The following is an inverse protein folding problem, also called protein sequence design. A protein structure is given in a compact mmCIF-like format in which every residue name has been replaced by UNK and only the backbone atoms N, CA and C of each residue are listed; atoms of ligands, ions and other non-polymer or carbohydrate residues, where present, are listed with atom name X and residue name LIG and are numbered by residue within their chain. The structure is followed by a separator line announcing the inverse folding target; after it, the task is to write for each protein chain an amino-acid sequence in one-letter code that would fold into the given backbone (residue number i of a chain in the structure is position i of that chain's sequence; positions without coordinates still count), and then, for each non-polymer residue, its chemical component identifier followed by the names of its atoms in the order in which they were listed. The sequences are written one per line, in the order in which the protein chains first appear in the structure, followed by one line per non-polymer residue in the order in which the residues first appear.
data_IF_695454176690
#
_entry.id   IF_695454176690
#
_cell.length_a   1.000
_cell.length_b   1.000
_cell.length_c   1.000
_cell.angle_alpha   90.00
_cell.angle_beta   90.00
_cell.angle_gamma   90.00
#
_symmetry.space_group_name_H-M   'P 1'
#
loop_
_entity.id
_entity.type
_entity.pdbx_description
1 polymer ?
#
# COMPACT_ATOMS: atom_id res chain seq x y z
N UNK A 1 -25.81 -35.32 -12.43
CA UNK A 1 -26.24 -36.17 -13.80
C UNK A 1 -24.90 -36.38 -14.19
N UNK A 2 -24.09 -35.86 -14.48
CA UNK A 2 -23.19 -35.59 -15.62
C UNK A 2 -21.89 -36.53 -14.96
N UNK A 3 -21.68 -36.23 -13.83
CA UNK A 3 -20.66 -37.49 -12.80
C UNK A 3 -20.93 -38.73 -12.77
N UNK A 4 -22.66 -38.80 -13.05
CA UNK A 4 -22.99 -40.60 -12.81
C UNK A 4 -22.83 -41.25 -13.91
N UNK A 5 -22.73 -40.87 -15.38
CA UNK A 5 -22.77 -40.97 -16.43
C UNK A 5 -21.31 -41.26 -16.67
N UNK A 6 -20.04 -40.83 -16.25
CA UNK A 6 -18.85 -40.71 -16.27
C UNK A 6 -18.78 -42.01 -15.57
N UNK A 7 -18.80 -42.60 -14.57
CA UNK A 7 -18.70 -43.62 -13.74
C UNK A 7 -19.12 -44.99 -14.59
N UNK A 8 -20.47 -45.20 -14.91
CA UNK A 8 -20.81 -46.27 -15.78
C UNK A 8 -20.05 -46.55 -16.55
N UNK A 9 -19.51 -45.73 -17.74
CA UNK A 9 -18.36 -45.85 -18.61
C UNK A 9 -17.29 -46.50 -18.34
N UNK A 10 -16.48 -46.41 -16.88
CA UNK A 10 -15.60 -46.72 -16.76
C UNK A 10 -15.74 -48.18 -16.32
N UNK A 11 -16.76 -48.87 -15.78
CA UNK A 11 -17.09 -50.17 -15.24
C UNK A 11 -17.25 -51.05 -16.12
N UNK A 12 -17.13 -51.08 -17.66
CA UNK A 12 -17.46 -51.74 -18.70
C UNK A 12 -16.00 -51.78 -19.89
N UNK A 13 -15.15 -51.25 -19.32
CA UNK A 13 -14.04 -51.72 -20.27
C UNK A 13 -12.67 -51.16 -19.11
N UNK A 14 -11.60 -51.89 -19.46
CA UNK A 14 -10.27 -51.18 -18.63
C UNK A 14 -9.49 -49.91 -19.39
N UNK A 15 -9.36 -49.32 -19.05
CA UNK A 15 -8.91 -48.01 -19.96
C UNK A 15 -7.61 -47.99 -20.34
N UNK A 16 -7.28 -47.68 -21.58
CA UNK A 16 -5.76 -47.67 -21.95
C UNK A 16 -4.97 -47.12 -21.56
N UNK A 17 -3.98 -46.99 -21.18
CA UNK A 17 -2.86 -46.16 -20.12
C UNK A 17 -2.94 -44.53 -21.05
N UNK A 18 -3.29 -44.58 -22.59
CA UNK A 18 -3.39 -43.38 -23.10
C UNK A 18 -4.71 -42.47 -23.10
N UNK A 19 -5.91 -43.57 -22.89
CA UNK A 19 -7.60 -43.13 -22.36
C UNK A 19 -7.45 -42.34 -21.15
N UNK A 20 -6.60 -43.08 -20.04
CA UNK A 20 -6.19 -42.97 -18.68
C UNK A 20 -5.45 -41.08 -18.44
N UNK A 21 -4.84 -40.89 -18.98
CA UNK A 21 -3.98 -39.74 -19.37
C UNK A 21 -4.43 -38.73 -20.16
N UNK A 22 -5.45 -38.77 -20.89
CA UNK A 22 -6.69 -37.89 -21.54
C UNK A 22 -7.56 -37.60 -21.29
N UNK A 23 -8.20 -38.58 -19.67
CA UNK A 23 -9.34 -38.10 -18.92
C UNK A 23 -8.99 -37.76 -17.88
N UNK A 24 -7.72 -37.66 -17.23
CA UNK A 24 -6.62 -37.27 -16.32
C UNK A 24 -6.76 -35.73 -16.37
N UNK A 25 -5.84 -36.01 -18.07
CA UNK A 25 -5.79 -33.79 -18.49
C UNK A 25 -7.02 -33.22 -18.32
N UNK A 26 -8.21 -34.17 -19.17
CA UNK A 26 -9.17 -33.43 -18.98
C UNK A 26 -10.31 -33.04 -18.08
N UNK A 27 -9.62 -34.06 -16.93
CA UNK A 27 -10.85 -33.33 -15.78
C UNK A 27 -9.68 -32.26 -14.79
N UNK A 28 -7.79 -32.42 -15.13
CA UNK A 28 -7.45 -31.21 -14.53
C UNK A 28 -7.66 -29.88 -15.42
N UNK A 29 -8.01 -29.78 -16.50
CA UNK A 29 -8.28 -28.76 -17.43
C UNK A 29 -9.95 -28.20 -16.86
N UNK A 30 -10.52 -29.38 -16.61
CA UNK A 30 -11.89 -28.44 -16.64
C UNK A 30 -12.18 -28.21 -15.09
N UNK A 31 -11.20 -28.74 -13.78
CA UNK A 31 -10.73 -28.38 -12.46
C UNK A 31 -10.42 -26.72 -12.58
N UNK A 32 -9.55 -26.42 -13.54
CA UNK A 32 -8.64 -25.34 -13.63
C UNK A 32 -9.76 -24.04 -13.97
N UNK A 33 -10.76 -24.66 -15.31
CA UNK A 33 -11.91 -23.71 -15.29
C UNK A 33 -12.47 -23.53 -14.25
N UNK A 34 -13.18 -24.73 -13.66
CA UNK A 34 -14.23 -23.96 -12.95
C UNK A 34 -13.58 -23.08 -11.27
N UNK A 35 -12.60 -23.03 -11.19
CA UNK A 35 -11.70 -22.76 -10.26
C UNK A 35 -11.72 -21.02 -10.65
N UNK A 36 -11.29 -21.52 -12.11
CA UNK A 36 -10.88 -19.83 -12.64
C UNK A 36 -12.55 -18.70 -12.56
N UNK A 37 -13.70 -19.70 -12.97
CA UNK A 37 -15.09 -18.96 -12.66
C UNK A 37 -15.09 -18.87 -11.43
N UNK A 38 -15.36 -19.35 -10.26
CA UNK A 38 -15.27 -19.61 -9.19
C UNK A 38 -15.16 -18.21 -8.60
N UNK A 39 -13.63 -17.55 -9.21
CA UNK A 39 -12.48 -16.88 -8.48
C UNK A 39 -13.74 -15.23 -8.82
N UNK A 40 -13.42 -15.49 -10.28
CA UNK A 40 -14.30 -14.34 -10.69
C UNK A 40 -15.73 -13.81 -10.25
N UNK A 41 -16.53 -15.29 -10.56
CA UNK A 41 -18.07 -14.77 -9.44
C UNK A 41 -17.41 -14.07 -8.06
N UNK A 42 -16.59 -14.51 -7.37
CA UNK A 42 -16.36 -13.91 -5.62
C UNK A 42 -16.21 -12.73 -5.99
N UNK A 43 -15.07 -12.22 -7.14
CA UNK A 43 -14.66 -10.66 -7.45
C UNK A 43 -15.80 -9.86 -7.71
N UNK A 44 -16.35 -10.35 -8.73
CA UNK A 44 -18.06 -9.53 -8.89
C UNK A 44 -19.19 -9.14 -7.89
N UNK A 45 -19.13 -10.29 -7.41
CA UNK A 45 -20.15 -10.19 -6.07
C UNK A 45 -19.92 -9.19 -5.03
N UNK A 46 -18.69 -9.46 -4.85
CA UNK A 46 -18.29 -8.63 -3.23
C UNK A 46 -18.09 -7.17 -3.59
N UNK A 47 -18.80 -6.81 -2.81
CA UNK A 47 -18.76 -4.76 -2.79
C UNK A 47 -17.29 -4.39 -2.76
N UNK A 48 -17.11 -2.94 -3.76
CA UNK A 48 -16.15 -2.03 -3.31
C UNK A 48 -15.20 -2.39 -2.00
N UNK A 49 -16.19 -1.35 -1.25
CA UNK A 49 -15.95 -1.07 0.38
C UNK A 49 -14.81 -2.14 0.85
N UNK A 50 -15.75 -3.58 0.13
CA UNK A 50 -14.75 -4.77 1.41
C UNK A 50 -13.04 -4.95 0.68
N UNK A 51 -12.85 -4.65 -0.22
CA UNK A 51 -11.41 -4.73 -0.92
C UNK A 51 -11.12 -3.45 -0.01
N UNK A 52 -9.78 -3.26 0.30
CA UNK A 52 -8.40 -2.93 0.99
C UNK A 52 -8.02 -1.83 -0.01
N UNK A 53 -7.80 -0.73 -0.23
CA UNK A 53 -7.91 0.38 -1.46
C UNK A 53 -6.01 0.50 -0.84
N UNK A 54 -5.27 0.87 -1.48
CA UNK A 54 -3.79 1.73 -1.35
C UNK A 54 -3.70 2.77 -3.10
N UNK A 55 -2.78 3.20 -2.59
CA UNK A 55 -3.16 4.35 -3.36
C UNK A 55 -1.39 5.47 -3.95
N UNK A 56 -0.65 5.16 -4.68
CA UNK A 56 0.23 6.12 -4.69
C UNK A 56 -0.12 6.94 -5.96
N UNK A 57 -0.29 8.17 -6.11
CA UNK A 57 -1.28 8.92 -6.73
C UNK A 57 -0.99 10.32 -6.91
N UNK A 58 -0.60 10.99 -7.86
CA UNK A 58 -0.65 12.04 -8.01
C UNK A 58 -1.55 13.20 -9.17
N UNK A 59 -2.36 13.52 -8.26
CA UNK A 59 -3.78 14.17 -9.13
C UNK A 59 -3.72 15.71 -8.81
N UNK A 60 -4.98 16.54 -9.90
CA UNK A 60 -4.99 17.75 -10.18
C UNK A 60 -6.10 17.65 -9.60
N UNK A 61 -7.01 17.30 -10.12
CA UNK A 61 -8.29 17.89 -10.34
C UNK A 61 -8.92 16.36 -9.30
N UNK A 62 -8.92 15.24 -9.61
CA UNK A 62 -9.58 13.71 -9.35
C UNK A 62 -8.87 12.94 -8.92
N UNK A 63 -9.34 11.98 -7.92
CA UNK A 63 -8.63 11.12 -6.93
C UNK A 63 -9.39 10.02 -7.76
N UNK A 64 -8.79 8.88 -8.20
CA UNK A 64 -9.45 7.74 -9.13
C UNK A 64 -10.49 7.14 -8.49
N UNK A 65 -10.48 7.01 -7.21
CA UNK A 65 -11.60 6.65 -6.13
C UNK A 65 -13.00 7.23 -6.45
N UNK A 66 -12.86 8.53 -6.80
CA UNK A 66 -14.20 9.54 -7.77
C UNK A 66 -15.32 8.66 -8.69
N UNK A 67 -14.23 7.87 -9.50
CA UNK A 67 -15.26 7.64 -9.98
C UNK A 67 -15.53 6.04 -9.98
N UNK A 68 -15.40 5.60 -9.05
CA UNK A 68 -16.19 3.98 -8.40
C UNK A 68 -17.58 4.67 -8.22
N UNK A 69 -18.44 5.04 -8.58
CA UNK A 69 -19.82 5.06 -8.29
C UNK A 69 -20.45 4.06 -8.64
N UNK A 70 -21.78 3.59 -8.60
CA UNK A 70 -22.77 3.28 -8.97
C UNK A 70 -22.33 1.42 -8.48
N UNK A 71 -22.70 1.05 -10.17
CA UNK A 71 -21.70 -0.40 -10.25
C UNK A 71 -20.45 -0.11 -11.01
N UNK A 72 -19.79 1.29 -11.08
CA UNK A 72 -18.53 0.81 -11.70
C UNK A 72 -17.37 -0.29 -11.93
N UNK A 73 -17.90 0.00 -9.83
CA UNK A 73 -16.96 -1.70 -9.34
C UNK A 73 -16.80 -2.49 -10.42
N UNK A 74 -17.82 -3.31 -10.05
CA UNK A 74 -18.25 -4.70 -11.14
C UNK A 74 -17.95 -4.78 -12.84
N UNK A 75 -18.22 -3.23 -13.45
CA UNK A 75 -17.56 -3.16 -14.50
C UNK A 75 -16.25 -3.29 -14.46
N UNK A 76 -15.50 -2.88 -14.01
CA UNK A 76 -14.27 -2.77 -13.62
C UNK A 76 -13.37 -4.80 -13.49
N UNK A 77 -14.25 -5.02 -12.50
CA UNK A 77 -13.80 -6.60 -12.08
C UNK A 77 -14.51 -7.37 -13.23
N UNK A 78 -14.94 -6.99 -14.29
CA UNK A 78 -15.38 -7.96 -15.28
C UNK A 78 -14.30 -7.75 -16.40
N UNK A 79 -13.61 -6.83 -16.27
CA UNK A 79 -12.72 -7.00 -16.93
C UNK A 79 -11.45 -6.14 -16.37
N UNK A 80 -10.80 -7.13 -15.62
CA UNK A 80 -9.09 -7.51 -14.86
C UNK A 80 -8.68 -8.07 -15.93
N UNK A 81 -9.05 -9.07 -16.63
CA UNK A 81 -9.10 -9.28 -18.04
C UNK A 81 -9.59 -9.08 -19.56
N UNK A 82 -8.60 -8.45 -20.47
CA UNK A 82 -9.56 -8.04 -21.75
C UNK A 82 -10.57 -8.96 -22.07
N UNK A 83 -12.11 -8.19 -22.76
CA UNK A 83 -12.46 -8.99 -22.73
C UNK A 83 -13.95 -7.83 -23.60
N UNK A 84 -14.72 -8.39 -24.28
CA UNK A 84 -16.15 -7.96 -25.28
C UNK A 84 -16.59 -7.36 -24.20
N UNK A 85 -17.34 -6.10 -24.38
CA UNK A 85 -17.90 -4.78 -23.59
C UNK A 85 -19.68 -5.81 -23.38
N UNK A 86 -20.14 -6.50 -24.44
CA UNK A 86 -21.41 -7.33 -24.79
C UNK A 86 -21.61 -8.76 -23.33
N UNK A 87 -19.78 -8.92 -23.02
CA UNK A 87 -19.47 -10.10 -21.22
C UNK A 87 -20.88 -8.99 -20.34
N UNK A 88 -20.72 -7.57 -19.88
CA UNK A 88 -21.29 -7.05 -19.26
C UNK A 88 -23.23 -7.76 -18.98
N UNK A 89 -23.42 -7.69 -20.39
CA UNK A 89 -25.21 -8.43 -20.66
C UNK A 89 -25.02 -9.82 -19.79
N UNK A 90 -23.84 -10.58 -20.31
CA UNK A 90 -24.11 -12.45 -19.96
C UNK A 90 -23.63 -12.62 -18.18
N UNK A 91 -22.91 -11.29 -17.66
CA UNK A 91 -23.10 -11.47 -16.52
C UNK A 91 -24.04 -10.42 -15.64
N UNK A 92 -24.95 -10.13 -16.25
CA UNK A 92 -26.61 -9.30 -15.67
C UNK A 92 -25.63 -8.32 -15.26
N UNK A 93 -24.89 -7.60 -15.18
CA UNK A 93 -24.22 -5.83 -14.88
C UNK A 93 -24.80 -4.71 -15.98
N UNK A 94 -25.75 -4.19 -15.70
CA UNK A 94 -25.95 -3.31 -16.14
C UNK A 94 -25.09 -1.82 -16.76
N UNK A 95 -24.54 -1.21 -18.06
CA UNK A 95 -24.07 -0.47 -18.20
C UNK A 95 -24.42 0.62 -19.03
N UNK A 96 -24.30 1.46 -19.47
CA UNK A 96 -24.57 2.77 -20.53
C UNK A 96 -22.83 3.17 -21.08
N UNK A 97 -23.19 3.95 -22.26
CA UNK A 97 -21.94 4.55 -22.45
C UNK A 97 -21.02 5.74 -21.77
N UNK A 98 -22.17 6.35 -21.43
CA UNK A 98 -21.53 7.45 -20.29
C UNK A 98 -20.55 6.77 -19.44
N UNK A 99 -20.97 5.48 -18.95
CA UNK A 99 -20.14 4.85 -17.45
C UNK A 99 -18.98 4.21 -18.20
N UNK A 100 -19.09 4.06 -19.67
CA UNK A 100 -17.90 3.46 -20.35
C UNK A 100 -16.91 4.89 -20.26
N UNK A 101 -17.19 5.96 -20.99
CA UNK A 101 -16.62 7.04 -20.93
C UNK A 101 -16.44 7.58 -19.81
N UNK A 102 -17.06 7.45 -18.71
CA UNK A 102 -16.39 8.15 -17.39
C UNK A 102 -15.29 7.31 -16.28
N UNK A 103 -15.26 5.74 -16.81
CA UNK A 103 -14.29 5.22 -16.37
C UNK A 103 -12.88 5.27 -17.41
N UNK A 104 -13.05 5.23 -18.62
CA UNK A 104 -12.19 6.17 -19.30
C UNK A 104 -11.23 7.23 -19.54
N UNK A 105 -12.59 8.39 -18.93
CA UNK A 105 -11.73 9.64 -18.59
C UNK A 105 -11.09 9.38 -16.82
N UNK A 106 -11.47 8.79 -16.08
CA UNK A 106 -10.99 8.49 -14.89
C UNK A 106 -9.58 7.80 -14.88
N UNK A 107 -9.04 7.13 -16.13
CA UNK A 107 -7.76 6.58 -16.17
C UNK A 107 -8.24 4.75 -15.82
N UNK A 108 -9.59 4.05 -15.26
CA UNK A 108 -9.64 2.94 -15.04
C UNK A 108 -10.04 2.39 -16.12
N UNK A 109 -10.42 2.25 -16.91
CA UNK A 109 -11.08 1.50 -18.19
C UNK A 109 -10.38 1.77 -19.26
N UNK A 110 -9.84 0.93 -20.23
CA UNK A 110 -9.59 1.10 -21.23
C UNK A 110 -10.22 0.16 -22.64
N UNK A 111 -11.01 0.91 -23.55
CA UNK A 111 -12.07 1.10 -24.33
C UNK A 111 -11.47 0.78 -25.93
N UNK A 112 -11.32 -0.43 -26.26
CA UNK A 112 -11.03 -0.71 -27.55
C UNK A 112 -12.37 -1.30 -28.83
N UNK A 113 -13.13 -0.05 -29.67
CA UNK A 113 -14.14 -0.80 -30.27
C UNK A 113 -15.26 -1.00 -29.54
N UNK A 114 -15.56 -2.66 -29.62
CA UNK A 114 -16.40 -3.65 -28.84
C UNK A 114 -15.53 -4.03 -27.58
N UNK A 115 -14.49 -3.97 -27.34
CA UNK A 115 -13.22 -4.67 -26.19
C UNK A 115 -13.50 -3.38 -24.94
N UNK A 116 -12.86 -4.19 -23.56
CA UNK A 116 -12.56 -3.38 -22.64
C UNK A 116 -11.57 -4.08 -22.07
N UNK A 117 -10.97 -3.02 -21.57
CA UNK A 117 -9.57 -3.97 -20.44
C UNK A 117 -9.49 -2.64 -19.15
N UNK A 118 -9.44 -3.36 -17.91
CA UNK A 118 -9.30 -2.48 -16.50
C UNK A 118 -7.64 -2.53 -16.55
N UNK A 119 -7.35 -0.70 -16.59
CA UNK A 119 -5.99 -0.15 -16.30
C UNK A 119 -5.61 -0.56 -14.35
N UNK A 120 -6.78 -0.24 -13.73
CA UNK A 120 -6.70 -0.69 -12.02
C UNK A 120 -6.49 -1.61 -11.51
N UNK A 121 -4.95 -1.96 -10.80
CA UNK A 121 -4.69 -3.45 -10.81
C UNK A 121 -5.99 -4.14 -9.82
N UNK A 122 -6.60 -4.75 -9.87
CA UNK A 122 -7.76 -5.46 -8.83
C UNK A 122 -7.62 -6.63 -8.31
N UNK A 123 -6.26 -7.38 -7.31
CA UNK A 123 -6.05 -8.51 -7.01
C UNK A 123 -7.13 -9.43 -6.76
N UNK A 124 -7.39 -10.47 -6.82
CA UNK A 124 -8.58 -11.69 -6.39
C UNK A 124 -7.80 -12.70 -5.13
N UNK A 125 -8.30 -12.92 -4.25
CA UNK A 125 -7.89 -13.71 -2.97
C UNK A 125 -6.50 -14.37 -3.71
N UNK A 126 -6.61 -15.63 -4.52
CA UNK A 126 -5.67 -16.22 -4.82
C UNK A 126 -4.00 -14.66 -5.12
N UNK A 127 -4.15 -13.85 -6.00
CA UNK A 127 -3.36 -12.99 -6.35
C UNK A 127 -2.81 -12.42 -4.77
N UNK A 128 -3.86 -11.61 -4.06
CA UNK A 128 -3.50 -10.96 -2.98
C UNK A 128 -2.62 -12.06 -1.89
N UNK A 129 -3.08 -13.45 -1.92
CA UNK A 129 -2.22 -14.24 -1.05
C UNK A 129 -1.29 -14.76 -1.26
N UNK A 130 -0.73 -15.26 -2.57
CA UNK A 130 0.57 -14.45 -3.81
C UNK A 130 1.18 -13.70 -3.37
N UNK A 131 0.32 -12.38 -3.57
CA UNK A 131 1.66 -10.95 -3.09
C UNK A 131 1.60 -11.24 -1.75
N UNK A 132 1.26 -11.49 -1.02
CA UNK A 132 1.85 -11.64 0.63
C UNK A 132 2.75 -12.45 0.72
N UNK A 133 2.67 -14.00 -0.04
CA UNK A 133 3.84 -14.95 0.53
C UNK A 133 5.35 -14.63 -0.23
N UNK A 134 4.68 -14.12 -1.20
CA UNK A 134 6.17 -13.07 -2.18
C UNK A 134 6.71 -12.33 -1.14
N UNK A 135 6.18 -11.22 -0.42
CA UNK A 135 6.35 -9.81 0.35
C UNK A 135 7.46 -10.48 1.61
N UNK A 136 5.91 -11.15 2.35
CA UNK A 136 6.35 -12.15 3.07
C UNK A 136 7.86 -13.11 3.11
N UNK A 137 8.70 -13.73 2.24
CA UNK A 137 9.39 -14.73 1.86
C UNK A 137 10.53 -13.67 1.75
N UNK A 138 10.36 -12.60 0.75
CA UNK A 138 11.39 -11.75 0.20
C UNK A 138 11.74 -10.99 1.60
N UNK A 139 10.87 -10.20 2.36
CA UNK A 139 11.31 -10.14 4.31
C UNK A 139 12.18 -10.81 4.94
N UNK A 140 11.70 -12.48 4.90
CA UNK A 140 12.47 -12.93 5.63
C UNK A 140 14.14 -12.92 4.92
N UNK A 141 14.17 -13.38 3.82
CA UNK A 141 15.35 -12.95 3.76
C UNK A 141 16.56 -12.27 3.50
N UNK A 142 15.76 -10.86 3.63
CA UNK A 142 16.55 -10.23 3.29
C UNK A 142 16.77 -8.88 4.79
N UNK A 143 16.12 -9.47 5.56
CA UNK A 143 15.95 -8.39 7.04
C UNK A 143 17.05 -9.10 7.64
N UNK A 144 18.21 -10.47 7.98
CA UNK A 144 19.52 -10.26 8.82
C UNK A 144 20.16 -9.60 8.24
N UNK A 145 20.35 -9.25 6.77
CA UNK A 145 21.15 -8.18 6.74
C UNK A 145 20.77 -6.74 6.55
N UNK A 146 20.08 -6.14 7.08
CA UNK A 146 19.11 -4.73 6.92
C UNK A 146 19.23 -4.74 8.44
N UNK A 147 18.99 -5.91 9.52
CA UNK A 147 18.36 -5.66 10.85
C UNK A 147 19.72 -4.68 11.73
N UNK A 148 20.65 -5.43 11.19
CA UNK A 148 22.53 -4.35 11.84
C UNK A 148 22.33 -2.89 11.83
N UNK A 149 21.91 -2.37 10.47
CA UNK A 149 21.72 -1.05 9.92
C UNK A 149 20.58 -0.52 10.53
N UNK A 150 19.29 -1.16 11.25
CA UNK A 150 18.12 -0.37 12.00
C UNK A 150 18.44 -0.65 13.17
N UNK A 151 19.10 -1.11 13.55
CA UNK A 151 19.61 -1.42 15.36
C UNK A 151 20.32 0.20 15.89
N UNK A 152 21.17 0.29 14.37
CA UNK A 152 22.39 1.21 14.43
C UNK A 152 21.59 2.20 14.28
N UNK A 153 20.93 2.73 13.30
CA UNK A 153 20.06 4.10 13.21
C UNK A 153 18.95 4.38 14.44
N UNK A 154 18.59 3.19 14.80
CA UNK A 154 17.50 3.65 16.35
C UNK A 154 18.64 4.14 17.35
N UNK A 155 19.86 3.35 17.52
CA UNK A 155 20.86 4.19 18.39
C UNK A 155 21.14 5.53 18.17
N UNK A 156 21.53 5.97 16.70
CA UNK A 156 21.03 6.80 16.45
C UNK A 156 20.38 7.97 16.91
N UNK A 157 19.15 7.76 16.75
CA UNK A 157 17.68 8.35 17.19
C UNK A 157 17.72 8.70 18.70
N UNK A 158 18.08 7.43 19.69
CA UNK A 158 18.23 7.51 21.01
C UNK A 158 18.99 8.46 21.17
N UNK A 159 20.50 8.56 20.45
CA UNK A 159 21.41 9.62 20.83
C UNK A 159 21.34 11.39 20.37
N UNK A 160 20.04 11.59 19.37
CA UNK A 160 19.63 12.17 19.32
C UNK A 160 18.67 13.05 20.00
N UNK A 161 18.24 12.46 21.37
CA UNK A 161 16.76 12.09 22.03
C UNK A 161 15.56 11.73 21.56
N UNK A 162 15.41 11.18 20.69
CA UNK A 162 14.46 11.10 19.77
C UNK A 162 13.92 9.54 20.07
N UNK A 163 14.27 9.06 21.52
CA UNK A 163 13.62 7.83 22.40
C UNK A 163 12.28 7.16 21.70
N UNK A 164 11.34 7.72 22.26
CA UNK A 164 10.33 7.58 22.31
C UNK A 164 9.74 7.87 20.74
N UNK A 165 10.09 8.27 19.42
CA UNK A 165 9.75 8.90 18.63
C UNK A 165 10.69 7.73 17.64
N UNK A 166 11.45 6.90 17.94
CA UNK A 166 12.39 6.04 17.28
C UNK A 166 11.17 5.36 16.66
N UNK A 167 10.09 4.75 16.98
CA UNK A 167 9.13 3.81 16.33
C UNK A 167 8.30 4.36 15.13
N UNK A 168 8.15 5.88 15.31
CA UNK A 168 7.32 6.42 14.27
C UNK A 168 8.43 6.73 13.16
N UNK A 169 9.77 7.40 13.32
CA UNK A 169 10.61 7.42 12.54
C UNK A 169 11.37 6.22 11.89
N UNK A 170 11.09 5.42 12.00
CA UNK A 170 11.32 3.89 11.76
C UNK A 170 10.23 4.15 10.50
N UNK A 171 8.88 4.09 10.61
CA UNK A 171 7.95 3.40 10.16
C UNK A 171 7.71 4.44 9.21
N UNK A 172 7.21 5.74 9.24
CA UNK A 172 6.95 7.20 8.70
C UNK A 172 7.94 7.74 7.57
N UNK A 173 9.12 8.22 8.46
CA UNK A 173 10.17 8.78 7.93
C UNK A 173 11.23 8.13 7.43
N UNK A 174 11.26 6.68 8.19
CA UNK A 174 12.78 5.90 6.71
C UNK A 174 11.24 4.83 5.69
N UNK A 175 10.72 4.03 6.32
CA UNK A 175 9.67 2.94 5.66
C UNK A 175 8.75 3.70 4.14
N UNK A 176 8.27 4.51 5.24
CA UNK A 176 6.83 5.48 4.36
C UNK A 176 7.42 7.05 3.40
N UNK A 177 8.77 7.36 3.32
CA UNK A 177 8.71 8.54 3.95
C UNK A 177 10.30 8.53 2.57
N UNK A 178 11.66 8.36 3.20
CA UNK A 178 12.87 8.16 2.11
C UNK A 178 12.87 7.70 1.28
N UNK A 179 12.11 6.23 1.68
CA UNK A 179 11.80 5.13 0.35
C UNK A 179 11.28 6.06 -0.91
N UNK A 180 10.73 6.69 -0.56
CA UNK A 180 10.27 7.24 -2.14
C UNK A 180 10.83 8.77 -2.66
N UNK A 181 11.91 8.78 -1.60
CA UNK A 181 12.78 10.06 -2.36
C UNK A 181 14.44 9.35 -3.23
N UNK A 182 14.54 10.23 -4.54
CA UNK A 182 15.43 9.76 -5.34
C UNK A 182 15.07 8.34 -5.92
N UNK A 183 15.90 7.46 -6.94
CA UNK A 183 14.80 6.67 -7.91
C UNK A 183 15.17 5.25 -7.35
N UNK A 184 14.31 5.24 -6.39
CA UNK A 184 14.92 3.92 -5.60
C UNK A 184 14.11 3.45 -5.93
N UNK A 185 12.32 3.64 -5.78
CA UNK A 185 11.66 3.02 -6.57
C UNK A 185 11.04 3.59 -7.07
N UNK A 186 10.10 3.29 -8.09
CA UNK A 186 9.14 3.53 -9.40
C UNK A 186 8.78 5.04 -8.77
N UNK A 187 9.14 6.60 -9.55
CA UNK A 187 8.75 7.56 -8.94
C UNK A 187 7.14 8.03 -9.81
N UNK A 188 6.61 9.34 -9.50
CA UNK A 188 5.48 9.47 -10.11
C UNK A 188 5.64 9.62 -12.12
N UNK A 189 6.67 10.23 -12.36
CA UNK A 189 7.45 10.51 -13.78
C UNK A 189 7.47 8.90 -14.35
N UNK A 190 7.32 7.71 -13.74
CA UNK A 190 7.85 6.78 -14.62
C UNK A 190 6.40 5.93 -13.97
N UNK A 191 5.47 6.49 -13.73
CA UNK A 191 4.47 5.25 -13.82
C UNK A 191 3.13 5.93 -14.91
N UNK A 192 2.34 5.39 -14.80
CA UNK A 192 1.46 5.46 -16.07
C UNK A 192 0.80 6.81 -15.83
N UNK A 193 0.33 7.37 -16.95
CA UNK A 193 -0.09 8.82 -17.30
C UNK A 193 -1.91 8.55 -17.41
N UNK A 194 -2.65 8.94 -16.46
CA UNK A 194 -4.03 8.92 -16.85
C UNK A 194 -4.62 10.29 -17.31
N UNK A 195 -5.83 10.66 -17.65
CA UNK A 195 -6.36 11.58 -18.05
C UNK A 195 -6.26 12.74 -16.80
N UNK A 196 -6.98 12.36 -15.87
CA UNK A 196 -6.76 13.53 -14.45
C UNK A 196 -5.52 12.91 -12.80
N UNK A 197 -4.81 11.98 -13.45
CA UNK A 197 -4.11 11.71 -12.32
C UNK A 197 -2.97 11.01 -13.21
N UNK A 198 -1.62 10.57 -12.01
CA UNK A 198 -0.72 9.63 -12.65
C UNK A 198 -0.49 8.56 -11.18
N UNK A 199 0.14 7.65 -11.71
CA UNK A 199 0.29 6.55 -10.20
C UNK A 199 -0.26 5.62 -10.77
N UNK A 200 -0.18 4.73 -9.40
CA UNK A 200 -0.93 3.59 -9.02
C UNK A 200 -1.99 3.64 -8.17
N UNK A 201 -3.52 3.50 -8.56
CA UNK A 201 -4.14 3.08 -7.54
C UNK A 201 -4.74 1.34 -7.66
N UNK A 202 -4.80 0.95 -6.21
CA UNK A 202 -4.84 -0.55 -6.55
C UNK A 202 -6.24 -1.01 -5.48
N UNK A 203 -6.75 -1.94 -5.86
CA UNK A 203 -7.22 -3.16 -4.58
C UNK A 203 -6.77 -4.48 -4.67
N UNK A 204 -6.76 -5.21 -3.08
CA UNK A 204 -6.37 -5.95 -2.93
C UNK A 204 -7.74 -6.92 -2.37
N UNK A 205 -7.85 -7.86 -2.51
CA UNK A 205 -8.56 -9.05 -1.64
C UNK A 205 -9.24 -8.67 -0.47
N UNK A 206 -8.57 -8.24 0.76
CA UNK A 206 -7.98 -8.16 1.99
C UNK A 206 -7.30 -7.23 2.50
N UNK A 207 -7.12 -6.76 3.72
CA UNK A 207 -6.74 -5.80 4.50
C UNK A 207 -5.16 -6.80 4.96
N UNK A 208 -4.14 -6.45 4.61
CA UNK A 208 -2.82 -7.05 5.54
C UNK A 208 -2.96 -7.13 6.93
N UNK A 209 -3.28 -8.26 7.72
CA UNK A 209 -3.21 -7.64 8.83
C UNK A 209 -2.28 -6.92 9.59
N UNK A 210 -0.77 -6.87 9.28
CA UNK A 210 0.01 -5.88 9.89
C UNK A 210 -0.61 -4.69 9.37
N UNK A 211 -1.11 -4.13 8.59
CA UNK A 211 -1.06 -2.85 8.33
C UNK A 211 -2.11 -2.06 9.36
N UNK A 212 -1.62 -1.83 10.22
CA UNK A 212 -2.51 -1.45 11.29
C UNK A 212 -2.20 -0.03 11.58
N UNK A 213 -0.84 0.65 11.13
CA UNK A 213 -0.56 2.26 10.99
C UNK A 213 -0.81 2.84 10.02
N UNK A 214 -0.48 4.28 10.03
CA UNK A 214 -0.94 5.31 8.96
C UNK A 214 -0.02 6.49 9.43
N UNK A 215 -0.03 7.62 8.02
CA UNK A 215 0.72 8.77 8.34
C UNK A 215 -0.03 9.83 7.70
N UNK A 216 -0.31 10.94 8.88
CA UNK A 216 -0.84 11.99 8.36
C UNK A 216 0.08 13.22 8.20
N UNK A 217 0.35 13.88 6.72
CA UNK A 217 1.37 14.58 6.47
C UNK A 217 0.38 16.53 6.16
N UNK A 218 1.01 17.27 7.25
CA UNK A 218 0.71 18.62 7.18
C UNK A 218 1.74 19.19 7.11
N UNK A 219 2.23 19.46 5.37
CA UNK A 219 3.17 19.99 4.81
C UNK A 219 4.10 19.24 5.66
N UNK A 220 5.17 19.88 6.43
CA UNK A 220 6.37 19.29 6.95
C UNK A 220 6.22 18.35 8.23
N UNK A 221 4.73 18.78 8.71
CA UNK A 221 4.80 18.10 10.09
C UNK A 221 4.04 16.27 9.18
N UNK A 222 4.50 15.25 10.13
CA UNK A 222 3.78 13.87 9.94
C UNK A 222 3.74 13.75 11.27
N UNK A 223 2.96 12.78 11.44
CA UNK A 223 1.66 12.83 12.65
C UNK A 223 1.68 11.15 11.80
N UNK A 224 1.97 10.13 13.12
CA UNK A 224 0.98 8.90 13.12
C UNK A 224 -0.25 8.44 14.06
N UNK A 225 -0.90 7.31 13.23
CA UNK A 225 -2.05 7.03 13.85
C UNK A 225 -2.12 5.20 13.58
N UNK A 226 -2.94 4.81 14.40
CA UNK A 226 -3.11 3.31 14.43
C UNK A 226 -4.22 3.04 13.92
N UNK A 227 -4.91 1.61 14.23
CA UNK A 227 -6.32 1.47 14.35
C UNK A 227 -7.21 1.42 15.54
N UNK A 228 -6.36 1.41 16.77
CA UNK A 228 -6.69 1.42 17.75
C UNK A 228 -6.81 2.67 18.40
N UNK A 229 -6.20 3.60 18.08
CA UNK A 229 -6.11 5.09 18.28
C UNK A 229 -6.97 5.80 17.54
N UNK A 230 -7.38 5.51 16.33
CA UNK A 230 -7.85 6.36 15.12
C UNK A 230 -7.60 7.72 14.72
N UNK A 231 -8.32 8.22 14.24
CA UNK A 231 -7.83 9.78 13.68
C UNK A 231 -7.80 10.76 14.94
N UNK A 232 -6.78 11.20 15.88
CA UNK A 232 -6.58 11.71 16.77
C UNK A 232 -6.25 13.24 16.21
N UNK A 233 -5.39 13.88 15.34
CA UNK A 233 -5.08 15.08 15.18
C UNK A 233 -5.99 16.34 15.32
N UNK A 234 -5.59 17.32 15.65
CA UNK A 234 -6.55 18.61 15.55
C UNK A 234 -5.89 19.10 14.60
N UNK A 235 -6.52 18.87 12.94
CA UNK A 235 -6.17 19.14 11.83
C UNK A 235 -5.91 20.90 12.03
N UNK A 236 -6.56 21.55 12.30
CA UNK A 236 -6.60 22.95 12.17
C UNK A 236 -4.69 23.83 13.15
N UNK A 237 -4.76 23.30 14.20
CA UNK A 237 -3.44 22.88 14.93
C UNK A 237 -2.27 22.53 14.04
N UNK A 238 -2.12 22.02 13.66
CA UNK A 238 -1.22 20.91 12.64
C UNK A 238 -0.95 21.83 11.61
N UNK A 239 -2.31 22.34 10.45
CA UNK A 239 -1.84 23.04 9.64
C UNK A 239 -1.26 24.13 9.80
N UNK A 240 -2.01 25.09 11.16
CA UNK A 240 -1.17 26.50 11.31
C UNK A 240 0.43 26.44 12.42
N UNK A 241 0.72 25.06 12.73
CA UNK A 241 2.16 25.03 12.85
C UNK A 241 3.21 24.63 11.62
N UNK A 242 2.44 23.82 11.01
CA UNK A 242 2.97 23.81 9.43
C UNK A 242 3.74 24.73 8.33
N UNK A 243 2.45 26.04 8.47
CA UNK A 243 2.46 26.95 7.52
C UNK A 243 3.25 28.18 8.44
N UNK A 244 3.30 28.18 9.55
CA UNK A 244 4.04 28.86 10.50
C UNK A 244 6.09 27.89 10.44
N UNK A 245 6.11 26.58 10.35
CA UNK A 245 7.31 26.42 10.07
C UNK A 245 7.92 26.51 8.63
N UNK A 246 7.04 26.75 7.48
CA UNK A 246 7.13 27.05 6.16
C UNK A 246 7.69 28.32 6.01
N UNK A 247 6.88 29.20 6.56
CA UNK A 247 7.39 30.72 6.44
C UNK A 247 8.42 31.05 6.93
N UNK A 248 8.98 30.19 8.11
CA UNK A 248 10.06 30.45 8.81
C UNK A 248 10.68 29.33 9.33
N UNK A 249 11.55 28.82 8.13
CA UNK A 249 12.11 27.33 8.20
C UNK A 249 13.50 27.18 8.81
N UNK A 250 14.08 28.95 9.03
CA UNK A 250 15.26 28.37 10.19
C UNK A 250 15.07 28.94 11.33
N UNK A 251 13.80 28.66 11.76
CA UNK A 251 13.21 29.09 13.51
C UNK A 251 12.46 27.62 14.05
N UNK A 252 13.02 26.92 14.78
CA UNK A 252 12.24 26.30 15.36
C UNK A 252 11.49 26.90 16.92
N UNK A 253 10.64 28.08 16.40
CA UNK A 253 9.93 28.32 17.98
C UNK A 253 9.10 29.01 17.41
N UNK A 254 7.76 28.49 18.06
CA UNK A 254 6.46 28.50 17.66
C UNK A 254 5.95 30.36 18.39
N UNK A 255 5.14 31.03 17.64
CA UNK A 255 4.62 32.19 18.37
C UNK A 255 3.88 31.78 19.47
N UNK A 256 3.64 32.72 20.63
CA UNK A 256 2.69 32.95 21.52
C UNK A 256 1.30 32.22 21.24
N UNK A 257 0.72 32.83 20.47
CA UNK A 257 -0.71 32.11 19.46
C UNK A 257 -0.50 30.66 19.26
N UNK A 258 0.39 30.11 19.27
CA UNK A 258 0.33 28.38 18.95
C UNK A 258 0.73 27.84 20.01
N UNK A 259 1.96 28.37 20.72
CA UNK A 259 2.81 27.90 22.48
C UNK A 259 1.93 26.99 23.01
N UNK A 260 0.60 27.50 23.55
CA UNK A 260 0.21 26.81 24.55
C UNK A 260 -0.73 25.37 24.02
N UNK A 261 -1.45 25.62 22.51
CA UNK A 261 -1.69 24.60 22.13
C UNK A 261 -0.63 23.23 22.19
N UNK A 262 0.44 23.67 21.50
CA UNK A 262 1.44 23.19 21.19
C UNK A 262 2.19 22.36 21.99
N UNK A 263 2.35 23.05 23.38
CA UNK A 263 2.93 22.20 24.89
C UNK A 263 2.41 21.61 25.36
N UNK A 264 0.86 21.48 25.28
CA UNK A 264 -0.35 20.53 25.69
C UNK A 264 0.19 19.58 24.89
N UNK A 265 1.04 19.22 23.56
CA UNK A 265 0.46 18.05 22.46
C UNK A 265 2.04 17.60 22.87
N UNK A 266 2.73 18.00 23.63
CA UNK A 266 4.22 17.81 23.47
C UNK A 266 5.72 17.85 22.46
N UNK A 267 4.52 18.85 21.62
CA UNK A 267 5.13 19.50 20.13
C UNK A 267 6.28 20.18 20.87
N UNK A 268 6.16 21.45 21.27
CA UNK A 268 7.26 22.42 22.06
C UNK A 268 7.41 22.67 23.23
N UNK A 269 7.88 23.30 24.13
CA UNK A 269 8.25 23.72 24.91
C UNK A 269 7.82 25.10 25.70
N UNK A 270 8.12 25.40 27.05
CA UNK A 270 6.79 26.75 27.30
C UNK A 270 7.70 27.82 26.56
N UNK A 271 8.64 28.10 26.40
CA UNK A 271 9.29 28.99 25.39
C UNK A 271 8.91 28.85 23.67
N UNK A 272 7.80 27.74 23.72
CA UNK A 272 7.56 27.59 21.62
C UNK A 272 8.65 26.77 21.27
N UNK A 273 9.86 26.44 21.85
CA UNK A 273 10.57 25.61 21.40
C UNK A 273 10.25 24.34 20.51
N UNK A 274 10.54 24.23 19.30
CA UNK A 274 10.17 22.55 19.14
C UNK A 274 10.63 21.84 19.65
N UNK A 275 10.61 20.62 20.27
CA UNK A 275 10.97 19.65 21.16
C UNK A 275 10.69 18.24 20.02
N UNK A 276 9.77 18.08 19.28
CA UNK A 276 9.90 16.62 18.54
C UNK A 276 11.26 16.53 17.49
N UNK A 277 11.32 15.57 16.93
CA UNK A 277 11.89 15.43 15.80
C UNK A 277 12.08 16.17 14.29
N UNK A 278 13.37 16.73 14.50
CA UNK A 278 13.52 17.58 12.82
C UNK A 278 14.19 16.95 11.99
N UNK A 279 13.65 16.44 11.10
CA UNK A 279 14.74 15.32 10.25
C UNK A 279 14.66 16.41 8.56
N UNK A 280 16.01 16.45 8.24
CA UNK A 280 16.55 17.22 7.19
C UNK A 280 16.79 15.87 6.01
N UNK A 281 16.14 16.17 4.74
CA UNK A 281 16.25 14.96 3.40
C UNK A 281 17.85 15.05 3.08
N UNK A 282 18.22 16.61 3.05
CA UNK A 282 19.26 16.92 2.05
C UNK A 282 20.60 17.27 2.61
N UNK A 283 20.89 16.56 3.90
CA UNK A 283 22.25 17.19 5.07
C UNK A 283 22.42 15.35 4.86
N UNK A 284 23.99 15.93 4.66
CA UNK A 284 25.33 14.65 5.03
C UNK A 284 25.45 14.37 6.56
N UNK A 285 24.47 13.47 6.73
CA UNK A 285 24.33 13.05 8.29
C UNK A 285 24.52 11.43 8.10
N UNK A 286 25.09 10.94 9.61
CA UNK A 286 25.02 9.54 10.08
C UNK A 286 23.67 8.96 9.74
N UNK A 287 22.91 9.61 10.12
CA UNK A 287 21.32 8.91 10.38
C UNK A 287 20.92 9.00 8.69
N UNK A 288 21.22 10.08 7.72
CA UNK A 288 20.54 10.03 6.32
C UNK A 288 21.95 9.13 5.57
N UNK A 289 23.19 9.09 6.10
CA UNK A 289 23.83 8.04 5.18
C UNK A 289 23.24 6.36 5.38
N UNK A 290 23.48 6.16 6.88
CA UNK A 290 22.47 4.38 7.04
C UNK A 290 21.14 4.58 6.53
N UNK A 291 20.16 5.63 6.44
CA UNK A 291 18.58 5.45 5.88
C UNK A 291 18.77 5.10 4.80
N UNK A 292 19.62 6.12 4.18
CA UNK A 292 19.94 5.53 2.21
C UNK A 292 20.57 4.26 2.34
N UNK A 293 21.30 3.89 3.43
CA UNK A 293 21.94 2.36 2.77
C UNK A 293 20.72 1.23 3.13
N UNK A 294 19.89 1.08 3.83
CA UNK A 294 18.33 0.44 4.06
C UNK A 294 17.27 0.75 3.17
N UNK A 295 17.37 1.64 2.24
CA UNK A 295 16.46 1.94 1.34
C UNK A 295 16.92 1.50 0.39
N UNK A 296 18.32 1.52 -0.50
CA UNK A 296 18.75 1.25 -1.31
C UNK A 296 18.91 -0.42 -1.22
N UNK A 297 19.28 -1.11 -0.13
CA UNK A 297 19.26 -2.42 -0.37
C UNK A 297 17.86 -2.82 -0.25
N UNK A 298 16.91 -2.59 0.23
CA UNK A 298 15.48 -3.29 0.09
C UNK A 298 14.91 -2.52 -1.04
N UNK A 299 15.07 -1.02 -1.62
CA UNK A 299 14.15 -1.24 -2.67
C UNK A 299 14.77 -1.94 -3.99
N UNK A 300 16.26 -2.74 -4.22
CA UNK A 300 16.85 -3.22 -5.58
C UNK A 300 16.38 -4.54 -5.15
N UNK A 301 16.52 -5.15 -4.22
CA UNK A 301 15.30 -6.17 -3.68
C UNK A 301 13.96 -6.65 -4.31
N UNK A 302 13.33 -5.27 -4.01
CA UNK A 302 12.04 -5.20 -4.15
C UNK A 302 11.30 -4.87 -5.70
N UNK A 303 12.38 -4.19 -6.42
CA UNK A 303 12.08 -3.82 -7.66
C UNK A 303 12.61 -5.17 -8.35
N UNK A 304 13.48 -6.41 -8.25
CA UNK A 304 13.87 -7.61 -9.16
C UNK A 304 12.78 -8.03 -8.84
N UNK A 305 12.09 -8.09 -7.33
CA UNK A 305 11.12 -9.35 -7.37
C UNK A 305 9.86 -8.98 -7.77
N UNK A 306 9.24 -7.91 -7.51
CA UNK A 306 8.14 -7.30 -7.95
C UNK A 306 7.89 -7.44 -9.32
N UNK A 307 9.19 -7.06 -10.04
CA UNK A 307 9.62 -7.60 -12.13
C UNK A 307 8.55 -9.06 -11.84
N UNK A 308 9.48 -10.10 -11.53
CA UNK A 308 9.16 -11.36 -11.33
C UNK A 308 7.81 -11.98 -11.41
N UNK A 309 6.93 -11.25 -9.96
CA UNK A 309 6.04 -11.71 -9.86
C UNK A 309 4.91 -11.10 -10.69
N UNK A 310 4.93 -9.87 -11.07
CA UNK A 310 4.36 -9.01 -11.96
C UNK A 310 3.30 -9.70 -12.63
N UNK A 311 3.91 -10.78 -13.84
CA UNK A 311 2.82 -11.54 -14.37
C UNK A 311 1.97 -12.46 -13.48
N UNK A 312 2.35 -12.85 -12.84
CA UNK A 312 1.24 -13.77 -11.81
C UNK A 312 0.36 -13.06 -11.25
N UNK A 313 0.05 -11.58 -10.87
CA UNK A 313 -0.47 -10.89 -10.44
C UNK A 313 -0.87 -10.44 -11.29
N UNK A 314 -0.98 -10.64 -12.85
CA UNK A 314 -2.02 -9.36 -13.87
C UNK A 314 -1.36 -8.10 -13.99
N UNK A 315 -0.29 -8.05 -13.18
CA UNK A 315 -0.03 -6.42 -13.27
C UNK A 315 0.88 -6.11 -14.66
N UNK A 316 -0.05 -5.31 -15.06
CA UNK A 316 0.59 -5.14 -16.48
C UNK A 316 2.03 -4.13 -16.52
N UNK A 317 1.77 -3.26 -15.55
CA UNK A 317 3.18 -2.40 -15.62
C UNK A 317 4.06 -2.79 -14.19
N UNK A 318 5.39 -3.07 -14.66
CA UNK A 318 6.72 -3.60 -13.86
C UNK A 318 6.78 -2.64 -12.65
N UNK A 319 6.31 -1.30 -12.97
CA UNK A 319 6.80 -0.13 -11.69
C UNK A 319 5.22 -0.27 -10.60
N UNK A 320 4.18 -0.32 -11.57
CA UNK A 320 3.03 -0.42 -10.13
C UNK A 320 2.99 -1.27 -9.63
N UNK A 321 3.82 -3.34 -10.18
CA UNK A 321 3.65 -3.82 -9.44
C UNK A 321 5.66 -3.62 -8.06
N UNK A 322 6.21 -2.97 -8.11
CA UNK A 322 6.92 -2.44 -6.98
C UNK A 322 6.21 -1.65 -6.24
N UNK A 323 5.62 -0.78 -6.61
CA UNK A 323 5.15 0.38 -5.84
C UNK A 323 3.73 -0.64 -4.48
N UNK A 324 2.93 -1.92 -5.46
CA UNK A 324 2.40 -2.49 -4.75
C UNK A 324 2.59 -3.57 -3.54
N UNK A 325 4.26 -4.06 -4.49
CA UNK A 325 4.97 -5.35 -3.87
C UNK A 325 5.56 -4.03 -2.37
N UNK A 326 6.25 -3.05 -2.69
CA UNK A 326 6.27 -2.31 -1.42
C UNK A 326 5.91 -2.13 -0.55
N UNK A 327 3.99 -1.73 -0.63
CA UNK A 327 3.42 -1.86 0.42
C UNK A 327 2.78 -2.63 0.75
N UNK A 328 3.69 -4.01 0.87
CA UNK A 328 3.09 -5.12 1.48
C UNK A 328 4.18 -5.61 2.27
N UNK A 329 5.35 -5.56 1.39
CA UNK A 329 6.97 -6.02 2.16
C UNK A 329 7.15 -5.24 3.31
N UNK A 330 6.66 -3.74 3.22
CA UNK A 330 7.36 -2.81 4.33
C UNK A 330 6.81 -3.55 5.45
N UNK A 331 5.67 -3.47 5.80
CA UNK A 331 4.59 -4.38 6.82
C UNK A 331 5.48 -5.61 7.85
N UNK A 332 5.78 -6.26 6.70
CA UNK A 332 6.91 -7.51 7.18
C UNK A 332 7.99 -7.33 7.98
N UNK A 333 8.80 -6.20 7.05
CA UNK A 333 10.00 -5.64 7.58
C UNK A 333 10.07 -5.18 8.75
N UNK A 334 8.88 -4.31 9.56
CA UNK A 334 8.46 -3.48 10.82
C UNK A 334 7.88 -4.09 11.44
N UNK A 335 7.54 -5.20 10.88
CA UNK A 335 6.54 -6.02 12.05
C UNK A 335 7.88 -7.28 12.38
N UNK A 336 8.99 -7.49 12.10
CA UNK A 336 10.32 -8.18 12.33
C UNK A 336 10.72 -7.78 13.20
N UNK A 337 10.91 -6.11 12.93
CA UNK A 337 12.26 -5.13 14.10
C UNK A 337 11.34 -4.90 14.96
N UNK A 338 10.06 -5.26 15.08
CA UNK A 338 9.06 -5.01 16.66
C UNK A 338 9.32 -6.24 17.22
N UNK A 339 9.06 -7.71 16.38
CA UNK A 339 9.22 -8.50 17.21
C UNK A 339 10.64 -8.85 17.94
N UNK A 340 11.95 -8.32 16.98
CA UNK A 340 13.27 -8.61 17.62
C UNK A 340 13.45 -7.70 18.70
N UNK A 341 12.38 -6.45 18.98
CA UNK A 341 12.28 -4.99 20.34
C UNK A 341 13.11 -4.15 19.54
N UNK A 342 13.79 -4.10 18.54
CA UNK A 342 14.69 -2.66 17.55
C UNK A 342 13.82 -1.73 17.65
N UNK A 343 12.60 -1.42 18.08
CA UNK A 343 11.51 -0.56 17.73
C UNK A 343 10.48 -1.35 18.80
N UNK A 344 9.64 -0.35 19.64
CA UNK A 344 8.16 -0.81 20.13
C UNK A 344 7.06 0.73 20.16
N UNK A 345 6.31 0.06 20.21
CA UNK A 345 4.83 0.47 19.84
C UNK A 345 5.00 1.45 20.78
N UNK A 346 4.53 2.89 20.43
CA UNK A 346 4.38 3.66 21.87
C UNK A 346 3.24 3.50 22.27
N UNK A 347 3.02 3.85 23.55
CA UNK A 347 1.64 3.45 24.82
C UNK A 347 -0.06 4.12 23.28
N UNK A 348 0.19 5.24 23.25
CA UNK A 348 -0.84 6.09 22.77
C UNK A 348 -1.04 5.26 21.18
N UNK A 349 -0.32 4.61 20.54
CA UNK A 349 -0.60 3.84 19.20
C UNK A 349 -0.93 2.76 19.65
N UNK A 350 -1.18 2.14 20.67
CA UNK A 350 -2.28 1.06 21.74
C UNK A 350 -3.32 1.12 22.05
N UNK A 351 -3.74 2.31 21.81
CA UNK A 351 -5.13 2.81 22.40
C UNK A 351 -4.96 3.16 24.12
N UNK A 352 -3.65 2.88 24.51
CA UNK A 352 -3.91 2.77 26.27
C UNK A 352 -3.89 4.74 26.70
N UNK A 353 -4.12 5.04 28.01
CA UNK A 353 -5.30 6.32 28.17
C UNK A 353 -3.94 6.91 28.72
N UNK A 354 -3.18 7.10 27.48
CA UNK A 354 -2.34 8.48 28.00
C UNK A 354 -2.82 10.43 27.78
N UNK A 355 -1.53 11.02 28.72
CA UNK A 355 -1.98 12.39 28.45
C UNK A 355 -1.92 13.01 26.59
N UNK A 356 -2.12 13.95 26.86
CA UNK A 356 -2.33 14.53 25.52
C UNK A 356 -0.85 15.09 24.68
N UNK A 357 0.01 15.55 25.59
CA UNK A 357 1.95 15.59 25.37
C UNK A 357 2.20 13.87 24.62
N UNK A 358 1.67 12.99 24.60
CA UNK A 358 2.30 12.03 24.37
C UNK A 358 2.25 11.83 22.59
N UNK A 359 1.46 12.87 22.12
CA UNK A 359 1.08 13.30 20.36
C UNK A 359 2.93 13.74 20.34
N UNK A 360 3.83 14.05 20.92
CA UNK A 360 5.00 14.18 20.70
C UNK A 360 5.62 12.68 20.13
N UNK A 361 5.53 11.32 20.81
CA UNK A 361 6.05 10.29 20.50
C UNK A 361 5.66 9.34 19.20
N UNK A 362 4.79 10.21 18.81
CA UNK A 362 3.99 10.20 17.13
C UNK A 362 4.45 11.17 16.16
N UNK A 363 5.04 12.17 16.30
CA UNK A 363 4.89 13.49 15.74
C UNK A 363 6.81 13.78 15.33
N UNK A 364 6.64 14.13 14.16
CA UNK A 364 7.87 14.64 13.77
C UNK A 364 7.83 15.63 12.46
N UNK A 365 8.95 16.45 12.21
CA UNK A 365 8.70 17.74 11.16
C UNK A 365 9.72 16.74 10.06
N UNK A 366 9.78 16.97 8.85
CA UNK A 366 10.50 16.57 7.78
C UNK A 366 10.54 18.16 7.20
N UNK A 367 12.05 18.38 6.71
CA UNK A 367 12.23 19.72 6.35
C UNK A 367 13.22 19.17 4.80
N UNK A 368 12.62 19.40 3.95
CA UNK A 368 13.74 19.21 2.52
C UNK A 368 14.52 19.80 2.26
#
# INVERSE_FOLDING_TARGET
MAFLICFAIFAANKPTKDMTRRIITSLFSFAIILHAMAQKTELLNRPFQEFTKGAFVKYQDYHPSQFLTDNNWQILCAFTEPGKINKLDSLGISYNKSQLQLLQVGGLLKCYKDSAQTLMPILNREQTDLLRLQSKTLADSIYPSLKPRFVKLTKLFKKQGYTAQTYSLIFSWLLDGIVWNGDKLPSYSQMPEHPTWRGVYWATFSKNPLAILGTNKYGPIAINWSDDLGYWANDKLMINIADHIKAHPDSLYLPATLTNRALKWGICDDKGKIIIPVMTMNETSPINTIADEITTELCAEVNEKAAAVAPQLHILNPNEAAVIFYHEIMWYIFSKLESDKVVQMPAILKGEEVGSEHLRDITFICLD
#
